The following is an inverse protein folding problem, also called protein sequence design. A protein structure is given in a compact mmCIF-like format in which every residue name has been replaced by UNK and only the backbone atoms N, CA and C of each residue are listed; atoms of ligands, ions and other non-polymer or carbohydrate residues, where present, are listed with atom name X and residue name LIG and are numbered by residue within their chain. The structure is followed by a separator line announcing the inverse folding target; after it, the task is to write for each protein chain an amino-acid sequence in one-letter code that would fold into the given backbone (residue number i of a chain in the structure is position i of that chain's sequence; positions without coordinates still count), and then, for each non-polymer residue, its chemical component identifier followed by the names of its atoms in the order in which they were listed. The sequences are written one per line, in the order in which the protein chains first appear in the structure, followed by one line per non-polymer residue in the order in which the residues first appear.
data_IF_141522639021
#
_entry.id   IF_141522639021
#
_cell.length_a   1.000
_cell.length_b   1.000
_cell.length_c   1.000
_cell.angle_alpha   90.00
_cell.angle_beta   90.00
_cell.angle_gamma   90.00
#
_symmetry.space_group_name_H-M   'P 1'
#
loop_
_entity.id
_entity.type
_entity.pdbx_description
1 polymer ?
#
# COMPACT_ATOMS: atom_id res chain seq x y z
N UNK A 1 6.05 6.73 39.88
CA UNK A 1 6.47 7.23 38.59
C UNK A 1 6.25 6.36 37.29
N UNK A 2 5.27 6.43 36.47
CA UNK A 2 5.35 5.20 35.46
C UNK A 2 6.53 5.28 34.57
N UNK A 3 7.19 4.56 34.38
CA UNK A 3 8.20 4.66 33.27
C UNK A 3 8.00 4.15 31.79
N UNK A 4 7.68 5.46 31.45
CA UNK A 4 7.16 5.18 30.02
C UNK A 4 7.85 4.31 29.10
N UNK A 5 6.88 3.02 28.49
CA UNK A 5 7.56 1.85 27.55
C UNK A 5 8.15 3.07 26.49
N UNK A 6 9.34 2.56 26.46
CA UNK A 6 10.23 2.89 24.86
C UNK A 6 9.55 2.18 23.96
N UNK A 7 8.70 2.71 22.75
CA UNK A 7 8.60 2.44 21.77
C UNK A 7 9.63 1.79 21.11
N UNK A 8 9.40 0.68 20.79
CA UNK A 8 10.33 -0.51 20.18
C UNK A 8 10.61 0.13 18.96
N UNK A 9 12.00 0.81 18.25
CA UNK A 9 12.42 1.08 16.97
C UNK A 9 12.11 -0.16 16.15
N UNK A 10 11.07 -0.20 15.52
CA UNK A 10 11.10 -0.83 14.05
C UNK A 10 11.88 -0.43 13.42
N UNK A 11 12.90 -2.27 13.38
CA UNK A 11 13.83 -1.91 12.32
C UNK A 11 13.46 -1.53 10.55
N UNK A 12 13.66 -0.59 9.96
CA UNK A 12 13.29 -0.02 8.66
C UNK A 12 13.87 -1.46 7.89
N UNK A 13 14.55 -2.37 7.90
CA UNK A 13 15.71 -3.59 7.14
C UNK A 13 14.46 -4.34 7.35
N UNK A 14 13.96 -4.71 8.19
CA UNK A 14 12.91 -6.25 8.71
C UNK A 14 11.62 -5.99 7.67
N UNK A 15 11.48 -6.87 7.15
CA UNK A 15 9.77 -7.51 6.86
C UNK A 15 8.94 -7.00 7.54
N UNK A 16 7.32 -6.25 7.28
CA UNK A 16 6.52 -6.15 8.00
C UNK A 16 5.64 -7.03 7.33
N UNK A 17 4.28 -6.63 7.97
CA UNK A 17 3.17 -7.15 7.43
C UNK A 17 2.83 -7.18 6.27
N UNK A 18 2.99 -5.64 5.61
CA UNK A 18 2.76 -5.77 4.08
C UNK A 18 3.77 -5.99 3.16
N UNK A 19 4.71 -6.45 3.70
CA UNK A 19 6.18 -7.29 2.68
C UNK A 19 5.39 -8.93 3.04
N UNK A 20 5.13 -9.23 4.27
CA UNK A 20 4.01 -10.85 4.01
C UNK A 20 2.91 -10.76 2.90
N UNK A 21 2.18 -9.59 3.21
CA UNK A 21 1.14 -9.67 2.22
C UNK A 21 0.75 -9.51 0.53
N UNK A 22 2.00 -9.04 0.32
CA UNK A 22 2.46 -8.28 -0.91
C UNK A 22 3.39 -9.75 -1.48
N UNK A 23 3.90 -10.53 -0.08
CA UNK A 23 4.82 -12.08 -0.99
C UNK A 23 3.62 -12.47 -1.13
N UNK A 24 2.69 -12.67 -0.64
CA UNK A 24 1.33 -13.76 -1.19
C UNK A 24 0.61 -13.49 -1.76
N UNK A 25 0.53 -12.19 -2.37
CA UNK A 25 -0.19 -12.03 -3.55
C UNK A 25 0.87 -12.13 -4.87
N UNK A 26 2.15 -11.98 -4.75
CA UNK A 26 2.76 -12.34 -5.97
C UNK A 26 3.00 -13.80 -6.30
N UNK A 27 2.90 -14.73 -5.08
CA UNK A 27 2.62 -16.03 -5.40
C UNK A 27 1.00 -16.38 -5.77
N UNK A 28 0.17 -15.68 -5.11
CA UNK A 28 -0.97 -15.88 -5.91
C UNK A 28 -1.30 -15.59 -7.68
N UNK A 29 -1.11 -14.91 -8.06
CA UNK A 29 -1.18 -14.59 -9.21
C UNK A 29 0.18 -14.83 -10.43
N UNK A 30 1.14 -15.31 -9.56
CA UNK A 30 2.13 -16.35 -10.41
C UNK A 30 1.58 -17.68 -10.38
N UNK A 31 0.69 -18.37 -9.53
CA UNK A 31 0.08 -19.35 -9.64
C UNK A 31 -0.91 -19.37 -10.48
N UNK A 32 -1.93 -18.43 -10.65
CA UNK A 32 -2.86 -18.03 -11.31
C UNK A 32 -2.62 -17.94 -13.03
N UNK A 33 -0.92 -17.33 -13.05
CA UNK A 33 -0.80 -17.81 -14.33
C UNK A 33 0.26 -18.91 -14.85
N UNK A 34 0.05 -19.74 -14.11
CA UNK A 34 0.51 -21.28 -14.21
C UNK A 34 2.42 -21.10 -14.16
N UNK A 35 2.55 -20.16 -13.62
CA UNK A 35 4.19 -19.94 -13.60
C UNK A 35 4.94 -20.19 -12.88
N UNK A 36 6.19 -21.10 -12.79
CA UNK A 36 6.87 -21.87 -12.06
C UNK A 36 7.69 -20.47 -10.89
N UNK A 37 8.44 -20.47 -9.59
CA UNK A 37 8.83 -19.53 -9.76
C UNK A 37 10.25 -18.97 -10.35
N UNK A 38 10.79 -20.33 -10.57
CA UNK A 38 11.93 -20.26 -11.92
C UNK A 38 11.53 -19.58 -12.98
N UNK A 39 10.18 -19.42 -13.98
CA UNK A 39 10.02 -18.73 -14.81
C UNK A 39 9.95 -17.59 -14.64
N UNK A 40 9.22 -17.16 -13.19
CA UNK A 40 8.90 -15.80 -12.45
C UNK A 40 10.26 -14.98 -12.43
N UNK A 41 11.32 -15.58 -11.76
CA UNK A 41 12.56 -15.48 -11.57
C UNK A 41 13.36 -14.86 -12.96
N UNK A 42 13.10 -15.78 -14.12
CA UNK A 42 14.07 -15.45 -15.06
C UNK A 42 13.24 -14.29 -16.17
N UNK A 43 12.09 -14.01 -15.95
CA UNK A 43 11.63 -13.31 -16.80
C UNK A 43 11.32 -11.59 -15.96
N UNK A 44 11.40 -11.64 -14.98
CA UNK A 44 11.99 -10.16 -13.94
C UNK A 44 13.01 -10.23 -13.42
N UNK A 45 13.93 -10.94 -13.80
CA UNK A 45 15.51 -10.70 -14.12
C UNK A 45 16.46 -10.80 -12.58
N UNK A 46 15.67 -11.89 -11.74
CA UNK A 46 16.06 -12.17 -10.37
C UNK A 46 16.35 -13.48 -10.30
N UNK A 47 17.20 -13.67 -8.98
CA UNK A 47 17.69 -15.25 -8.62
C UNK A 47 16.15 -16.32 -7.97
N UNK A 48 16.12 -17.58 -8.34
CA UNK A 48 14.93 -18.14 -7.99
C UNK A 48 15.01 -17.87 -6.17
N UNK A 49 15.87 -18.12 -5.43
CA UNK A 49 16.10 -17.55 -4.21
C UNK A 49 15.52 -16.21 -3.78
N UNK A 50 15.59 -15.41 -4.59
CA UNK A 50 14.78 -14.36 -4.22
C UNK A 50 12.93 -14.26 -4.54
N UNK A 51 13.15 -14.92 -5.32
CA UNK A 51 11.65 -15.05 -5.62
C UNK A 51 10.93 -15.74 -4.58
N UNK A 52 11.87 -16.84 -4.08
CA UNK A 52 10.98 -17.68 -2.74
C UNK A 52 11.10 -16.70 -1.72
N UNK A 53 11.95 -15.82 -1.44
CA UNK A 53 12.26 -14.74 -0.14
C UNK A 53 11.04 -13.72 -0.21
N UNK A 54 10.61 -13.44 -1.66
CA UNK A 54 9.64 -12.79 -1.12
C UNK A 54 8.15 -13.28 -1.40
N UNK A 55 7.70 -14.32 -1.84
CA UNK A 55 6.56 -15.13 -1.87
C UNK A 55 6.54 -15.33 -0.19
N UNK A 56 7.87 -15.27 0.42
CA UNK A 56 7.60 -15.69 2.06
C UNK A 56 7.54 -14.46 2.75
N UNK A 57 7.50 -13.65 2.22
CA UNK A 57 7.31 -12.05 2.91
C UNK A 57 8.79 -11.82 3.88
N UNK A 58 9.99 -12.42 3.41
CA UNK A 58 11.17 -12.05 4.21
C UNK A 58 12.10 -11.14 3.70
N UNK A 59 11.87 -10.73 2.80
CA UNK A 59 12.79 -9.69 2.26
C UNK A 59 11.50 -8.89 1.59
N UNK A 60 12.06 -7.32 1.42
CA UNK A 60 11.16 -6.13 1.26
C UNK A 60 11.66 -6.06 -0.31
N UNK A 61 10.86 -5.90 -1.96
CA UNK A 61 10.64 -5.85 -2.68
C UNK A 61 10.75 -4.38 -3.01
N UNK A 62 11.90 -3.91 -4.00
CA UNK A 62 12.05 -2.67 -4.41
C UNK A 62 10.63 -1.99 -5.20
N UNK A 63 10.57 -0.95 -5.09
CA UNK A 63 9.40 -0.35 -5.90
C UNK A 63 9.63 -0.58 -7.84
N UNK A 64 10.85 -0.52 -8.15
CA UNK A 64 11.06 -1.11 -9.74
C UNK A 64 10.86 -2.56 -9.49
N UNK A 65 11.20 -3.28 -8.71
CA UNK A 65 10.96 -4.94 -9.02
C UNK A 65 9.18 -5.33 -9.05
N UNK A 66 8.67 -4.62 -8.24
CA UNK A 66 6.84 -4.44 -7.96
C UNK A 66 6.38 -4.16 -8.96
N UNK A 67 7.01 -2.95 -9.76
CA UNK A 67 6.51 -3.02 -10.92
C UNK A 67 6.91 -3.92 -12.05
N UNK A 68 7.88 -4.25 -12.62
CA UNK A 68 8.65 -5.21 -13.28
C UNK A 68 7.80 -6.95 -12.90
N UNK A 69 7.29 -7.17 -11.99
CA UNK A 69 6.84 -8.03 -11.48
C UNK A 69 5.30 -8.56 -11.79
N UNK A 70 4.69 -6.94 -11.60
CA UNK A 70 3.04 -6.78 -12.01
C UNK A 70 3.29 -7.09 -13.63
N UNK A 71 3.95 -6.41 -14.39
CA UNK A 71 3.94 -6.43 -15.91
C UNK A 71 4.05 -7.70 -15.87
N UNK A 72 4.90 -8.45 -15.55
CA UNK A 72 5.37 -10.00 -16.18
C UNK A 72 4.47 -10.99 -15.58
N UNK A 73 3.71 -10.75 -14.43
CA UNK A 73 2.27 -11.07 -14.00
C UNK A 73 0.85 -10.82 -15.00
N UNK A 74 1.06 -9.58 -15.72
CA UNK A 74 0.19 -8.94 -16.71
C UNK A 74 -0.93 -8.36 -15.32
N UNK A 75 -1.08 -8.17 -14.79
CA UNK A 75 -1.77 -7.25 -13.67
C UNK A 75 -1.31 -5.28 -13.41
N UNK A 76 -2.26 -4.83 -12.94
CA UNK A 76 -2.22 -3.23 -12.26
C UNK A 76 -1.53 -3.53 -11.18
N UNK A 77 -0.34 -2.86 -10.37
CA UNK A 77 0.60 -2.81 -9.33
C UNK A 77 -0.38 -2.59 -8.30
N UNK A 78 -1.56 -2.02 -8.15
CA UNK A 78 -2.35 -1.92 -7.26
C UNK A 78 -2.70 -3.58 -7.16
N UNK A 79 -2.97 -4.28 -7.74
CA UNK A 79 -3.68 -5.92 -7.24
C UNK A 79 -2.57 -6.27 -6.39
N UNK A 80 -1.22 -6.09 -6.29
CA UNK A 80 -0.18 -6.76 -5.51
C UNK A 80 -0.60 -6.22 -4.14
N UNK A 81 -0.99 -5.22 -3.73
CA UNK A 81 -1.42 -5.12 -2.47
C UNK A 81 -2.87 -4.92 -2.00
N UNK A 82 -3.49 -5.75 -2.64
CA UNK A 82 -4.62 -6.09 -2.52
C UNK A 82 -4.80 -7.30 -1.19
N UNK A 83 -5.71 -6.66 -0.02
CA UNK A 83 -5.96 -7.09 1.24
C UNK A 83 -4.99 -6.81 2.29
N UNK A 84 -3.62 -5.77 1.81
CA UNK A 84 -3.09 -4.95 2.36
C UNK A 84 -3.61 -3.89 3.55
N UNK A 85 -3.16 -3.25 4.25
CA UNK A 85 -3.63 -1.97 5.76
C UNK A 85 -3.50 -0.97 4.68
N UNK A 86 -2.53 -0.91 3.30
CA UNK A 86 -1.97 0.21 2.62
C UNK A 86 -3.57 -0.26 1.54
N UNK A 87 -3.95 -1.13 0.94
CA UNK A 87 -5.06 -1.21 -0.35
C UNK A 87 -6.49 -0.43 0.59
N UNK A 88 -6.77 -0.82 2.06
CA UNK A 88 -7.75 -0.13 2.71
C UNK A 88 -7.67 1.33 2.25
N UNK A 89 -6.64 1.71 2.86
CA UNK A 89 -6.81 3.67 2.62
C UNK A 89 -6.35 3.96 1.38
N UNK A 90 -5.81 3.19 0.20
CA UNK A 90 -5.79 3.58 -0.97
C UNK A 90 -6.81 3.38 -1.60
N UNK A 91 -7.98 2.56 -1.44
CA UNK A 91 -8.90 2.02 -2.12
C UNK A 91 -10.06 2.82 -1.45
N UNK A 92 -10.00 3.35 -0.54
CA UNK A 92 -10.92 4.83 0.18
C UNK A 92 -10.62 5.71 -0.30
N UNK A 93 -9.23 6.28 -0.53
CA UNK A 93 -9.22 7.43 -1.74
C UNK A 93 -9.75 7.68 -2.70
N UNK A 94 -9.46 6.51 -3.42
CA UNK A 94 -9.74 6.79 -5.02
C UNK A 94 -11.46 6.22 -5.01
N UNK A 95 -12.19 5.38 -4.07
CA UNK A 95 -13.29 5.14 -3.91
C UNK A 95 -14.42 6.21 -3.96
N UNK A 96 -13.53 7.24 -3.00
CA UNK A 96 -14.59 8.45 -3.22
C UNK A 96 -14.26 9.47 -4.44
N UNK A 97 -15.71 9.73 -5.19
CA UNK A 97 -15.87 10.27 -6.43
C UNK A 97 -14.80 11.75 -6.52
N UNK A 98 -14.82 12.38 -5.51
CA UNK A 98 -14.32 13.71 -5.07
C UNK A 98 -13.06 13.49 -5.02
N UNK A 99 -12.38 12.47 -4.10
CA UNK A 99 -10.70 12.59 -4.70
C UNK A 99 -10.13 11.99 -6.12
N UNK A 100 -11.37 11.30 -6.71
CA UNK A 100 -11.01 10.85 -7.92
C UNK A 100 -11.16 12.46 -8.91
N UNK A 101 -12.12 12.71 -8.61
CA UNK A 101 -12.31 14.34 -9.78
C UNK A 101 -11.06 15.12 -9.18
N UNK A 102 -10.27 15.14 -8.11
CA UNK A 102 -9.52 16.14 -7.67
C UNK A 102 -8.18 15.84 -8.09
N UNK A 103 -7.56 14.50 -8.50
CA UNK A 103 -6.57 13.70 -8.87
C UNK A 103 -6.45 14.05 -10.23
N UNK A 104 -8.25 13.72 -10.79
CA UNK A 104 -8.24 14.15 -11.97
C UNK A 104 -7.63 15.11 -12.86
N UNK A 105 -8.62 16.41 -12.07
CA UNK A 105 -8.22 17.47 -12.35
C UNK A 105 -6.84 18.28 -11.92
N UNK A 106 -5.93 17.86 -11.09
CA UNK A 106 -4.31 18.19 -10.64
C UNK A 106 -3.40 17.30 -11.69
N UNK A 107 -3.85 16.37 -12.71
CA UNK A 107 -2.89 15.64 -13.55
C UNK A 107 -3.44 16.45 -14.75
N UNK A 108 -4.35 17.36 -15.04
CA UNK A 108 -4.18 18.11 -15.79
C UNK A 108 -3.71 19.71 -16.28
N UNK A 109 -3.54 19.96 -14.68
CA UNK A 109 -2.69 21.04 -14.52
C UNK A 109 -0.81 20.93 -14.73
N UNK A 110 -0.75 21.60 -16.50
CA UNK A 110 0.42 21.45 -16.80
C UNK A 110 1.63 22.30 -15.74
N UNK A 111 1.38 23.38 -15.30
CA UNK A 111 1.95 23.78 -14.62
C UNK A 111 2.18 24.34 -12.91
N UNK A 112 4.14 23.90 -12.73
CA UNK A 112 4.09 22.99 -11.31
C UNK A 112 3.88 23.99 -10.37
N UNK A 113 4.14 25.49 -10.58
CA UNK A 113 3.44 25.95 -9.54
C UNK A 113 2.17 26.62 -9.28
N UNK A 114 1.17 26.34 -9.87
CA UNK A 114 -0.08 26.15 -10.08
C UNK A 114 -0.24 24.64 -9.00
N UNK A 115 0.33 23.77 -9.24
CA UNK A 115 0.22 22.74 -8.98
C UNK A 115 0.33 22.15 -7.41
N UNK A 116 1.72 23.28 -6.84
CA UNK A 116 2.20 23.45 -5.99
C UNK A 116 1.31 23.87 -5.03
N UNK A 117 0.64 25.36 -5.53
CA UNK A 117 -0.20 26.40 -4.60
C UNK A 117 -1.50 25.36 -4.52
N UNK A 118 -2.05 25.04 -5.43
CA UNK A 118 -2.87 23.09 -4.85
C UNK A 118 -2.68 22.90 -4.00
N UNK A 119 -1.66 22.18 -3.81
CA UNK A 119 -1.71 21.18 -2.71
C UNK A 119 -1.13 22.09 -1.38
N UNK A 120 -0.58 22.97 -1.24
CA UNK A 120 -0.17 24.18 -0.19
C UNK A 120 -2.20 24.24 -0.07
N UNK A 121 -2.80 24.88 -0.31
CA UNK A 121 -4.15 25.32 -0.23
C UNK A 121 -5.07 24.03 0.30
N UNK A 122 -4.97 23.09 -0.35
CA UNK A 122 -5.64 21.68 0.12
C UNK A 122 -5.48 20.82 1.44
N UNK A 123 -3.80 20.98 1.83
CA UNK A 123 -3.36 21.17 2.79
C UNK A 123 -3.78 22.03 4.02
N UNK A 124 -3.86 23.02 3.83
CA UNK A 124 -4.23 24.34 4.71
C UNK A 124 -5.39 24.33 5.48
N UNK A 125 -6.57 23.39 4.12
CA UNK A 125 -7.92 23.43 4.49
C UNK A 125 -8.09 22.12 5.41
N UNK A 126 -7.41 20.67 5.12
CA UNK A 126 -7.42 19.97 6.01
C UNK A 126 -6.70 20.66 7.20
N UNK A 127 -6.17 20.83 7.10
CA UNK A 127 -5.61 21.43 8.94
C UNK A 127 -6.35 22.15 9.40
N UNK A 128 -7.47 23.30 8.75
CA UNK A 128 -8.48 23.89 9.30
C UNK A 128 -10.06 22.99 10.14
N UNK A 129 -9.71 21.99 9.18
CA UNK A 129 -11.12 21.52 9.47
C UNK A 129 -11.02 20.38 10.71
N UNK A 130 -11.83 20.72 12.12
CA UNK A 130 -11.55 19.40 13.07
C UNK A 130 -11.92 18.84 12.98
N UNK A 131 -11.42 17.46 13.54
CA UNK A 131 -11.54 15.92 13.20
C UNK A 131 -12.66 15.69 14.16
N UNK A 132 -13.74 15.36 13.26
CA UNK A 132 -14.34 14.91 14.00
C UNK A 132 -14.62 13.78 15.08
N UNK A 133 -14.72 13.93 16.51
CA UNK A 133 -14.48 12.52 16.99
C UNK A 133 -15.00 11.56 16.86
N UNK A 134 -14.52 10.79 16.61
CA UNK A 134 -15.12 8.81 16.36
C UNK A 134 -15.28 8.78 17.43
N UNK A 135 -17.22 8.59 16.86
CA UNK A 135 -18.15 8.28 17.91
C UNK A 135 -17.97 6.79 18.65
N UNK A 136 -17.38 7.01 19.75
CA UNK A 136 -17.49 5.61 20.54
C UNK A 136 -18.77 4.81 20.71
N UNK A 137 -18.97 3.56 20.05
CA UNK A 137 -19.63 2.48 20.15
C UNK A 137 -19.88 2.35 21.65
N UNK A 138 -21.32 2.16 21.84
CA UNK A 138 -21.51 2.20 23.28
C UNK A 138 -21.81 0.66 23.03
N UNK A 139 -20.67 -0.29 23.60
CA UNK A 139 -21.10 -1.98 24.24
C UNK A 139 -22.49 -2.14 24.43
N UNK A 140 -23.15 -2.42 23.67
CA UNK A 140 -24.48 -3.41 23.98
C UNK A 140 -24.30 -4.08 25.62
N UNK A 141 -24.01 -3.71 26.51
CA UNK A 141 -24.59 -4.54 27.82
C UNK A 141 -25.45 -5.67 27.52
N UNK A 142 -25.47 -6.83 26.62
CA UNK A 142 -26.35 -8.04 27.44
C UNK A 142 -26.69 -8.04 28.83
N UNK A 143 -27.75 -7.43 29.22
CA UNK A 143 -28.09 -8.32 30.54
C UNK A 143 -29.29 -8.98 30.00
N UNK A 144 -29.09 -10.64 30.73
CA UNK A 144 -30.00 -11.80 30.56
C UNK A 144 -29.19 -12.30 32.07
#
# INVERSE_FOLDING_TARGET
MRKAKKAKRVDPRKPNAIDVALGHNVRFWRLARNLSQTQLANRVGITFQQVQKYEAGDNRVSIGRLVKTAATLRIPVAALFEGTEADGRLLALISDPRSFRLAHAFAAIKNNKARLSLVNMVEKIALAVPRRPKKRRRGHRRVG
#
